data_IF_503027767639
#
_entry.id   IF_503027767639
#
_cell.length_a   1.000
_cell.length_b   1.000
_cell.length_c   1.000
_cell.angle_alpha   90.00
_cell.angle_beta   90.00
_cell.angle_gamma   90.00
#
_symmetry.space_group_name_H-M   'P 1'
#
loop_
_entity.id
_entity.type
_entity.pdbx_description
1 polymer ?
#
# COMPACT_ATOMS: atom_id res chain seq x y z
N UNK A 1 6.11 -7.49 -21.57
CA UNK A 1 5.97 -8.60 -21.02
C UNK A 1 4.57 -7.83 -19.73
N UNK A 2 3.71 -8.43 -19.37
CA UNK A 2 2.63 -7.81 -18.19
C UNK A 2 3.72 -7.26 -17.23
N UNK A 3 2.85 -6.09 -16.27
CA UNK A 3 3.62 -5.63 -15.57
C UNK A 3 2.65 -5.58 -13.96
N UNK A 4 2.32 -5.42 -13.05
CA UNK A 4 2.13 -4.98 -11.67
C UNK A 4 2.52 -3.94 -10.85
N UNK A 5 1.27 -3.62 -10.94
CA UNK A 5 1.50 -2.57 -9.55
C UNK A 5 0.75 -2.43 -8.31
N UNK A 6 1.70 -3.09 -7.20
CA UNK A 6 0.49 -3.79 -5.59
C UNK A 6 0.67 -2.17 -5.01
N UNK A 7 -0.44 -1.22 -5.03
CA UNK A 7 -0.51 0.22 -4.16
C UNK A 7 -1.15 -0.46 -2.76
N UNK A 8 -0.09 -1.01 -2.19
CA UNK A 8 -0.85 -0.80 -0.17
C UNK A 8 -1.00 0.54 0.40
N UNK A 9 -2.15 1.17 0.72
CA UNK A 9 -2.24 1.80 1.78
C UNK A 9 -3.09 1.24 3.00
N UNK A 10 -2.52 1.84 3.83
CA UNK A 10 -2.85 1.33 5.67
C UNK A 10 -3.69 1.79 5.67
N UNK A 11 -4.95 1.64 6.19
CA UNK A 11 -6.26 2.62 7.35
C UNK A 11 -6.61 3.34 6.40
N UNK A 12 -7.59 3.00 4.91
CA UNK A 12 -8.19 3.69 4.39
C UNK A 12 -9.73 3.01 4.40
N UNK A 13 -10.39 3.37 4.91
CA UNK A 13 -12.23 2.67 4.49
C UNK A 13 -12.77 3.42 3.60
N UNK A 14 -14.46 2.78 3.51
CA UNK A 14 -15.01 3.57 2.73
C UNK A 14 -16.46 4.05 3.54
N UNK A 15 -16.45 5.25 3.76
CA UNK A 15 -17.53 5.94 4.95
C UNK A 15 -18.82 5.36 4.63
N UNK A 16 -20.00 5.42 5.48
CA UNK A 16 -21.58 5.93 5.02
C UNK A 16 -21.49 6.64 3.82
N UNK A 17 -20.88 7.75 4.42
CA UNK A 17 -20.93 8.84 3.37
C UNK A 17 -19.57 9.40 3.18
N UNK A 18 -19.46 10.40 1.59
CA UNK A 18 -18.22 11.30 1.81
C UNK A 18 -17.69 11.91 3.21
N UNK A 19 -16.42 12.04 3.27
CA UNK A 19 -16.53 12.91 4.63
C UNK A 19 -14.94 14.13 4.11
N UNK A 20 -14.02 13.91 3.14
CA UNK A 20 -13.32 14.55 2.53
C UNK A 20 -13.59 15.58 1.06
N UNK A 21 -13.55 16.27 1.29
CA UNK A 21 -14.19 17.62 -0.21
C UNK A 21 -12.66 17.49 -1.14
N UNK A 22 -13.00 17.51 -2.14
CA UNK A 22 -12.22 17.37 -3.40
C UNK A 22 -11.35 16.10 -3.20
N UNK A 23 -11.59 15.24 -3.10
CA UNK A 23 -10.73 13.99 -2.89
C UNK A 23 -11.24 12.66 -3.83
N UNK A 24 -11.63 12.71 -4.63
CA UNK A 24 -12.74 11.67 -5.25
C UNK A 24 -12.63 10.29 -5.41
N UNK A 25 -10.89 10.01 -5.54
CA UNK A 25 -10.47 8.73 -4.97
C UNK A 25 -11.03 8.03 -3.91
N UNK A 26 -10.53 9.40 -2.78
CA UNK A 26 -10.48 8.61 -1.49
C UNK A 26 -11.66 9.40 -0.60
N UNK A 27 -12.52 9.13 -1.34
CA UNK A 27 -14.21 10.09 -0.43
C UNK A 27 -15.08 9.63 -0.96
N UNK A 28 -15.48 8.73 -1.84
CA UNK A 28 -16.74 8.57 -2.01
C UNK A 28 -17.24 7.74 -0.99
N UNK A 29 -18.65 7.69 -0.58
CA UNK A 29 -20.02 6.85 0.13
C UNK A 29 -19.95 5.37 -0.06
N UNK A 30 -20.04 4.48 0.67
CA UNK A 30 -20.60 3.17 0.33
C UNK A 30 -21.43 2.85 -1.01
N UNK A 31 -22.09 4.00 -0.64
CA UNK A 31 -23.48 3.29 -1.50
C UNK A 31 -23.52 3.52 -2.93
N UNK A 32 -21.74 4.19 -3.34
CA UNK A 32 -20.91 4.57 -4.59
C UNK A 32 -20.58 4.01 -5.69
N UNK A 33 -20.33 2.15 -5.17
CA UNK A 33 -19.38 1.11 -5.16
C UNK A 33 -20.88 -0.19 -6.13
N UNK A 34 -20.09 -0.73 -7.01
CA UNK A 34 -19.16 -0.46 -7.90
C UNK A 34 -18.67 1.13 -8.35
N UNK A 35 -18.09 1.58 -8.73
CA UNK A 35 -17.51 2.92 -9.44
C UNK A 35 -16.93 2.68 -10.13
N UNK A 36 -17.11 3.34 -11.73
CA UNK A 36 -15.59 3.69 -12.45
C UNK A 36 -14.96 4.88 -11.46
N UNK A 37 -13.83 5.01 -11.80
CA UNK A 37 -12.75 6.36 -11.53
C UNK A 37 -12.17 6.91 -12.54
N UNK A 38 -11.45 7.98 -11.95
CA UNK A 38 -10.58 8.75 -13.52
C UNK A 38 -9.96 7.86 -14.19
N UNK A 39 -9.04 8.14 -15.41
CA UNK A 39 -8.50 7.48 -16.05
C UNK A 39 -9.16 5.72 -16.68
N UNK A 40 -9.86 5.51 -16.37
CA UNK A 40 -10.96 4.41 -17.13
C UNK A 40 -10.25 3.14 -15.57
N UNK A 41 -10.34 3.98 -14.51
CA UNK A 41 -10.17 3.12 -13.33
C UNK A 41 -11.54 2.35 -12.80
N UNK A 42 -11.65 1.16 -12.43
CA UNK A 42 -12.98 0.73 -11.13
C UNK A 42 -12.72 0.44 -10.13
N UNK A 43 -13.57 0.63 -9.13
CA UNK A 43 -13.63 0.29 -7.89
C UNK A 43 -14.80 -0.42 -7.29
N UNK A 44 -14.35 -1.15 -6.48
CA UNK A 44 -15.53 -1.91 -5.47
C UNK A 44 -15.16 -2.20 -3.88
N UNK A 45 -16.20 -2.13 -3.09
CA UNK A 45 -15.81 -2.22 -1.58
C UNK A 45 -15.31 -4.01 -1.55
N UNK A 46 -14.46 -4.05 -0.80
CA UNK A 46 -14.25 -5.39 -0.08
C UNK A 46 -14.39 -5.17 1.57
N UNK A 47 -14.67 -6.36 2.37
CA UNK A 47 -15.05 -7.11 3.65
C UNK A 47 -13.76 -6.94 4.29
N UNK A 48 -13.01 -5.46 4.81
CA UNK A 48 -11.87 -6.20 6.05
C UNK A 48 -12.50 -7.15 7.10
N UNK A 49 -13.73 -6.86 7.39
CA UNK A 49 -13.31 -8.26 8.17
C UNK A 49 -13.52 -9.35 7.97
N UNK A 50 -13.44 -10.29 6.61
CA UNK A 50 -13.07 -11.27 5.75
C UNK A 50 -13.94 -12.03 6.63
N UNK A 51 -15.30 -11.81 6.81
CA UNK A 51 -16.19 -13.22 7.76
C UNK A 51 -15.95 -13.24 9.05
N UNK A 52 -14.71 -12.46 9.52
CA UNK A 52 -14.61 -13.25 10.88
C UNK A 52 -14.85 -11.70 12.19
N UNK A 53 -15.32 -11.99 12.98
CA UNK A 53 -15.83 -11.03 14.50
C UNK A 53 -15.15 -10.22 14.50
N UNK A 54 -14.76 -8.92 15.21
CA UNK A 54 -13.84 -7.99 15.92
C UNK A 54 -13.59 -6.77 14.83
N UNK A 55 -12.81 -6.01 15.26
CA UNK A 55 -12.08 -5.32 14.27
C UNK A 55 -10.88 -5.53 13.77
N UNK A 56 -11.17 -5.29 11.96
CA UNK A 56 -9.76 -5.42 11.57
C UNK A 56 -8.64 -4.87 11.38
N UNK A 57 -7.62 -5.52 11.68
CA UNK A 57 -6.08 -5.15 12.00
C UNK A 57 -5.11 -5.48 11.57
N UNK A 58 -3.87 -4.38 11.20
CA UNK A 58 -2.83 -4.11 9.86
C UNK A 58 -2.26 -5.72 10.14
N UNK A 59 -1.73 -6.41 10.86
CA UNK A 59 -1.35 -7.78 10.74
C UNK A 59 -1.74 -8.28 10.14
N UNK A 60 -3.12 -9.13 10.48
CA UNK A 60 -4.03 -9.86 9.56
C UNK A 60 -4.72 -9.39 8.35
N UNK A 61 -5.02 -7.83 8.00
CA UNK A 61 -5.35 -7.34 7.21
C UNK A 61 -4.08 -7.48 5.85
N UNK A 62 -2.58 -7.01 6.00
CA UNK A 62 -2.15 -7.05 5.35
C UNK A 62 -0.99 -8.29 4.67
N UNK A 63 -1.49 -9.12 6.14
CA UNK A 63 -1.05 -10.73 5.69
C UNK A 63 -2.21 -11.27 4.61
N UNK A 64 -3.47 -10.70 4.52
CA UNK A 64 -4.33 -11.75 3.79
C UNK A 64 -3.74 -10.65 2.71
N UNK A 65 -4.03 -9.47 2.54
CA UNK A 65 -3.75 -8.79 1.04
C UNK A 65 -2.17 -9.36 0.39
N UNK A 66 -1.09 -9.97 0.98
CA UNK A 66 -0.03 -10.07 0.68
C UNK A 66 -0.09 -11.80 0.30
N UNK A 67 -0.74 -12.34 0.67
CA UNK A 67 -0.78 -13.91 0.51
C UNK A 67 -1.78 -14.12 -0.35
N UNK A 68 -3.11 -13.54 -0.58
CA UNK A 68 -4.55 -14.25 -1.06
C UNK A 68 -5.36 -15.08 -0.22
N UNK A 69 -4.53 -15.21 1.10
CA UNK A 69 -5.40 -15.61 1.94
C UNK A 69 -5.54 -15.19 2.90
N UNK A 70 -7.41 -15.99 3.66
CA UNK A 70 -7.65 -15.39 4.54
C UNK A 70 -7.18 -15.21 6.56
N UNK A 71 -6.04 -14.43 6.30
CA UNK A 71 -5.31 -14.49 7.76
C UNK A 71 -6.11 -14.33 9.57
N UNK A 72 -7.09 -13.66 9.37
CA UNK A 72 -7.39 -13.62 10.46
C UNK A 72 -8.57 -14.82 10.95
N UNK A 73 -9.22 -15.79 9.38
CA UNK A 73 -9.48 -16.88 9.62
C UNK A 73 -8.35 -18.24 10.26
N UNK A 74 -7.26 -17.93 9.48
CA UNK A 74 -6.52 -18.63 10.39
C UNK A 74 -5.78 -18.53 11.54
N UNK A 75 -6.01 -17.26 12.33
CA UNK A 75 -5.32 -16.74 13.60
C UNK A 75 -6.89 -16.76 14.55
N UNK A 76 -7.81 -17.26 13.81
CA UNK A 76 -8.94 -16.90 14.65
C UNK A 76 -9.45 -15.94 15.23
N UNK A 77 -8.80 -15.01 15.18
CA UNK A 77 -9.03 -13.31 15.16
C UNK A 77 -8.10 -12.52 14.63
N UNK A 78 -8.51 -10.89 14.49
CA UNK A 78 -7.84 -9.50 13.91
C UNK A 78 -6.77 -9.84 14.84
N UNK A 79 -5.74 -9.14 14.36
CA UNK A 79 -4.10 -8.77 14.94
C UNK A 79 -3.60 -7.82 14.48
N UNK A 80 -3.06 -7.24 15.14
CA UNK A 80 -2.49 -5.46 15.59
C UNK A 80 -1.63 -5.29 15.17
N UNK A 81 -0.27 -4.82 14.74
CA UNK A 81 0.82 -4.14 14.57
C UNK A 81 1.71 -5.55 13.63
N UNK A 82 2.83 -5.99 14.18
CA UNK A 82 3.72 -6.72 13.50
C UNK A 82 3.50 -8.27 13.04
N UNK A 83 3.62 -9.02 11.81
CA UNK A 83 3.15 -10.26 11.79
C UNK A 83 3.71 -11.26 13.06
N UNK A 84 3.19 -11.74 14.05
CA UNK A 84 3.86 -12.61 14.38
C UNK A 84 4.43 -14.31 14.00
N UNK A 85 4.78 -15.11 14.85
CA UNK A 85 5.36 -16.52 13.66
C UNK A 85 4.21 -16.71 13.16
N UNK A 86 3.06 -17.71 13.26
CA UNK A 86 2.75 -17.82 12.55
C UNK A 86 2.41 -17.10 10.87
N UNK A 87 1.72 -15.91 11.05
CA UNK A 87 1.63 -15.27 9.73
C UNK A 87 3.28 -14.87 9.24
N UNK A 88 4.29 -14.45 9.53
CA UNK A 88 5.33 -14.79 9.17
C UNK A 88 5.70 -15.84 8.52
N UNK A 89 5.06 -17.39 8.74
CA UNK A 89 4.91 -18.43 8.08
C UNK A 89 4.17 -18.60 7.19
N UNK A 90 3.26 -18.04 6.89
CA UNK A 90 2.03 -17.75 5.92
C UNK A 90 2.47 -16.98 5.22
N UNK A 91 3.34 -16.02 5.43
CA UNK A 91 3.98 -15.01 3.99
C UNK A 91 4.26 -15.32 3.33
N UNK A 92 6.03 -15.87 4.23
CA UNK A 92 7.23 -17.05 3.39
C UNK A 92 6.55 -17.88 2.49
N UNK A 93 5.28 -18.93 2.92
CA UNK A 93 4.97 -19.36 1.67
C UNK A 93 4.29 -19.14 0.82
N UNK A 94 3.11 -17.74 0.88
CA UNK A 94 2.32 -17.70 0.13
C UNK A 94 2.20 -16.35 -0.45
N UNK A 95 3.73 -15.48 -0.19
CA UNK A 95 3.30 -14.12 0.10
C UNK A 95 3.93 -13.76 -2.06
N UNK A 96 3.13 -12.61 -1.67
CA UNK A 96 3.20 -12.27 -3.91
C UNK A 96 4.69 -12.76 -4.42
N UNK A 97 5.85 -12.17 -3.90
CA UNK A 97 7.12 -12.28 -4.70
C UNK A 97 7.50 -13.94 -4.62
N UNK A 98 7.41 -14.48 -3.51
CA UNK A 98 7.56 -15.92 -3.48
C UNK A 98 6.47 -17.00 -4.77
N UNK A 99 4.94 -16.57 -4.74
CA UNK A 99 4.10 -17.16 -5.85
C UNK A 99 5.02 -16.55 -7.07
N UNK A 100 5.23 -15.99 -7.28
CA UNK A 100 6.03 -14.84 -8.74
C UNK A 100 7.05 -15.41 -8.87
N UNK A 101 8.09 -15.52 -8.14
CA UNK A 101 9.62 -16.58 -8.12
C UNK A 101 8.80 -18.20 -8.57
N UNK A 102 8.17 -18.64 -7.64
CA UNK A 102 7.93 -19.85 -8.63
C UNK A 102 7.33 -20.38 -9.92
N UNK A 103 7.07 -18.47 -10.30
CA UNK A 103 6.48 -18.85 -11.46
C UNK A 103 7.92 -18.19 -12.95
N UNK A 104 9.28 -18.82 -12.39
CA UNK A 104 10.77 -18.43 -12.97
C UNK A 104 10.75 -17.08 -13.26
N UNK A 105 10.15 -16.03 -12.62
CA UNK A 105 10.71 -14.71 -12.60
C UNK A 105 11.48 -14.43 -11.36
N UNK A 106 12.91 -13.68 -11.93
CA UNK A 106 13.82 -14.00 -10.96
C UNK A 106 13.74 -12.45 -10.07
N UNK A 107 14.39 -12.95 -9.03
CA UNK A 107 13.98 -11.29 -7.71
C UNK A 107 14.28 -10.10 -8.46
N UNK A 108 15.35 -9.97 -9.32
CA UNK A 108 15.64 -8.87 -10.00
C UNK A 108 14.88 -8.16 -10.60
N UNK A 109 13.32 -8.73 -11.24
CA UNK A 109 12.11 -8.14 -11.76
C UNK A 109 11.00 -8.20 -10.46
N UNK A 110 11.56 -7.88 -9.51
CA UNK A 110 10.42 -7.58 -8.55
C UNK A 110 11.16 -6.60 -7.52
N UNK A 111 10.29 -5.75 -7.28
CA UNK A 111 10.48 -4.76 -6.21
C UNK A 111 9.98 -4.55 -5.36
N UNK A 112 10.06 -4.15 -4.22
CA UNK A 112 9.65 -3.10 -3.12
C UNK A 112 10.13 -2.07 -3.10
N UNK A 113 9.13 -1.30 -3.36
CA UNK A 113 9.55 0.52 -3.60
C UNK A 113 9.92 1.40 -2.80
N UNK A 114 9.87 0.47 -1.06
CA UNK A 114 9.93 1.54 -0.34
C UNK A 114 11.53 1.50 0.03
N UNK A 115 11.95 2.74 0.56
CA UNK A 115 13.34 2.97 0.67
C UNK A 115 13.53 2.54 2.36
N UNK A 116 14.62 2.19 2.86
CA UNK A 116 15.14 2.48 4.32
C UNK A 116 16.26 3.36 4.38
N UNK A 117 16.03 3.96 6.00
CA UNK A 117 17.28 4.73 6.78
C UNK A 117 18.10 3.62 6.80
N UNK A 118 19.61 4.49 6.80
CA UNK A 118 20.70 3.56 7.24
C UNK A 118 20.87 2.79 8.18
N UNK A 119 20.14 3.53 9.37
CA UNK A 119 20.07 2.65 10.96
C UNK A 119 18.80 1.37 10.67
N UNK A 120 18.38 1.09 9.62
CA UNK A 120 17.44 -0.13 10.04
C UNK A 120 18.35 -1.32 9.21
N UNK A 121 19.61 -1.37 8.36
CA UNK A 121 20.60 -2.11 7.88
C UNK A 121 21.91 -2.36 9.38
N UNK A 122 21.78 -1.56 10.06
CA UNK A 122 23.31 -1.88 11.32
C UNK A 122 23.09 -2.86 12.47
N UNK A 123 21.38 -3.72 11.96
CA UNK A 123 21.20 -4.34 13.34
C UNK A 123 19.99 -5.52 12.93
N UNK A 124 19.88 -6.82 12.93
CA UNK A 124 18.74 -7.49 12.49
C UNK A 124 17.43 -6.65 13.12
N UNK A 125 16.17 -6.83 12.68
CA UNK A 125 15.27 -6.38 13.04
C UNK A 125 14.06 -7.70 13.42
N UNK A 126 13.76 -8.10 14.57
CA UNK A 126 13.06 -8.82 15.06
C UNK A 126 11.63 -8.72 14.38
N UNK A 127 11.50 -7.07 14.82
CA UNK A 127 10.21 -7.27 14.17
C UNK A 127 10.10 -5.97 12.99
N UNK A 128 9.03 -6.12 11.85
CA UNK A 128 9.14 -5.01 10.63
C UNK A 128 7.82 -5.36 10.46
N UNK A 129 7.74 -4.73 8.92
CA UNK A 129 6.23 -4.77 8.71
C UNK A 129 5.87 -5.89 7.78
N UNK A 130 4.62 -6.34 7.57
CA UNK A 130 4.11 -7.75 6.59
C UNK A 130 4.78 -7.35 5.60
N UNK A 131 4.68 -6.01 4.67
CA UNK A 131 5.22 -5.77 3.80
C UNK A 131 6.95 -6.26 3.19
N UNK A 132 7.89 -5.61 4.58
CA UNK A 132 9.53 -5.23 4.96
C UNK A 132 9.28 -7.50 5.01
N UNK A 133 8.69 -7.86 5.77
CA UNK A 133 8.76 -9.22 6.34
C UNK A 133 8.84 -10.03 4.76
N UNK A 134 7.45 -9.69 3.77
CA UNK A 134 7.45 -10.41 2.60
C UNK A 134 8.65 -10.09 1.32
N UNK A 135 9.29 -8.61 1.53
CA UNK A 135 10.70 -8.48 1.08
C UNK A 135 11.62 -9.61 0.81
N UNK A 136 11.80 -9.54 2.42
CA UNK A 136 12.72 -10.03 3.18
C UNK A 136 12.62 -11.60 3.09
N UNK A 137 11.51 -12.54 2.64
CA UNK A 137 11.26 -13.87 2.95
C UNK A 137 11.37 -14.01 1.69
N UNK A 138 11.76 -13.32 0.80
CA UNK A 138 11.77 -13.35 -1.50
C UNK A 138 13.08 -13.10 -1.44
N UNK A 139 13.88 -12.56 -0.60
CA UNK A 139 15.25 -12.43 -0.95
C UNK A 139 15.26 -11.24 -1.69
N UNK A 140 14.06 -10.35 -2.01
CA UNK A 140 13.68 -9.25 -2.76
C UNK A 140 14.68 -7.98 -2.27
N UNK A 141 15.84 -7.60 -2.36
CA UNK A 141 16.46 -6.53 -2.14
C UNK A 141 15.60 -5.49 -1.30
N UNK A 142 16.18 -4.67 -0.34
CA UNK A 142 15.40 -3.53 -0.04
C UNK A 142 16.29 -2.28 -0.15
N UNK A 143 15.56 -1.28 -0.45
CA UNK A 143 16.32 -0.16 -1.45
C UNK A 143 16.53 0.99 0.07
N UNK A 144 17.51 1.65 -0.42
CA UNK A 144 18.22 2.70 0.66
C UNK A 144 17.93 4.21 0.06
N UNK A 145 18.51 4.88 0.81
CA UNK A 145 18.18 5.96 0.56
C UNK A 145 19.08 6.60 -0.22
N UNK A 146 20.22 5.96 -0.92
CA UNK A 146 21.19 6.12 -2.09
C UNK A 146 20.13 5.83 -3.01
N UNK A 147 19.45 5.31 -2.97
CA UNK A 147 18.38 4.60 -4.26
C UNK A 147 17.22 5.98 -4.28
N UNK A 148 16.99 6.17 -3.38
CA UNK A 148 16.34 7.66 -3.14
C UNK A 148 16.49 8.43 -3.68
N UNK A 149 17.48 8.78 -3.62
CA UNK A 149 18.27 10.47 -4.15
C UNK A 149 18.54 10.03 -5.90
N UNK A 150 18.83 8.44 -6.29
CA UNK A 150 18.99 8.43 -7.40
C UNK A 150 17.51 8.16 -8.38
N UNK A 151 16.48 8.69 -7.69
CA UNK A 151 15.65 7.70 -8.20
C UNK A 151 15.11 6.29 -8.62
N UNK A 152 15.57 6.12 -7.57
CA UNK A 152 15.15 4.37 -7.84
C UNK A 152 14.30 3.59 -6.65
N UNK A 153 13.94 4.34 -5.45
CA UNK A 153 13.08 4.18 -5.16
C UNK A 153 12.25 5.37 -4.42
N UNK A 154 11.03 4.71 -3.41
CA UNK A 154 10.73 5.85 -2.71
C UNK A 154 10.67 5.86 -1.20
N UNK A 155 10.72 7.04 0.18
CA UNK A 155 10.48 6.34 0.85
C UNK A 155 9.03 6.53 1.61
N UNK A 156 8.42 6.45 2.43
CA UNK A 156 7.30 6.06 2.37
C UNK A 156 6.48 6.96 3.12
N UNK A 157 7.00 7.89 3.25
CA UNK A 157 6.07 9.67 2.98
C UNK A 157 6.15 10.37 1.48
N UNK A 158 7.05 9.72 0.46
CA UNK A 158 7.38 9.75 -1.09
C UNK A 158 7.86 10.95 -1.24
N UNK A 159 7.85 11.72 -0.92
CA UNK A 159 8.67 13.32 -0.57
C UNK A 159 9.03 14.20 -0.10
N UNK A 160 10.29 12.40 0.32
CA UNK A 160 11.43 12.76 1.56
C UNK A 160 10.98 13.58 2.60
N UNK A 161 10.00 14.55 2.87
CA UNK A 161 9.82 15.90 3.68
C UNK A 161 10.27 15.11 5.19
N UNK A 162 10.19 13.87 5.76
CA UNK A 162 10.22 13.84 6.68
C UNK A 162 11.64 13.29 7.20
N UNK A 163 12.28 12.90 6.07
CA UNK A 163 13.80 12.61 6.07
C UNK A 163 14.72 13.93 6.00
N UNK A 164 14.34 14.66 5.39
CA UNK A 164 14.79 16.24 5.00
C UNK A 164 14.91 17.32 6.77
N UNK A 165 13.52 17.01 7.44
CA UNK A 165 13.31 17.58 8.47
C UNK A 165 14.41 16.29 9.73
N UNK A 166 14.53 15.37 9.16
CA UNK A 166 15.15 14.41 9.95
C UNK A 166 16.84 14.60 9.93
N UNK A 167 17.36 15.83 8.77
CA UNK A 167 18.66 16.28 8.36
C UNK A 167 19.65 15.06 7.36
N UNK A 168 18.35 14.87 6.62
CA UNK A 168 19.39 13.75 5.55
C UNK A 168 18.82 15.10 4.00
N UNK A 169 20.27 15.16 3.43
CA UNK A 169 20.53 15.74 2.59
C UNK A 169 19.95 15.36 0.97
N UNK A 170 18.27 14.99 1.22
CA UNK A 170 18.10 14.71 -0.22
C UNK A 170 17.11 15.56 -0.40
N UNK A 171 16.41 15.52 -1.93
CA UNK A 171 15.69 16.41 -2.87
C UNK A 171 14.11 16.45 -2.30
N UNK A 172 13.68 17.71 -1.72
CA UNK A 172 12.28 17.32 -1.54
C UNK A 172 11.74 16.69 -2.83
N UNK A 173 10.27 15.96 -3.18
CA UNK A 173 9.78 15.57 -3.79
C UNK A 173 8.39 16.22 -4.25
N UNK A 174 7.89 16.59 -5.12
CA UNK A 174 6.52 17.05 -5.07
C UNK A 174 5.89 15.39 -5.35
N UNK A 175 4.32 15.30 -5.03
CA UNK A 175 3.52 14.23 -5.44
C UNK A 175 3.56 13.57 -6.53
N UNK A 176 3.21 14.28 -7.70
CA UNK A 176 3.53 14.08 -9.08
C UNK A 176 4.96 13.97 -9.43
N UNK A 177 6.14 14.24 -9.08
CA UNK A 177 7.55 13.76 -9.25
C UNK A 177 7.56 12.46 -8.51
N UNK A 178 6.69 12.20 -7.39
CA UNK A 178 7.05 10.71 -7.13
C UNK A 178 6.27 10.01 -7.46
N UNK A 179 5.14 10.20 -8.28
CA UNK A 179 4.11 9.45 -8.74
C UNK A 179 5.14 8.69 -10.59
N UNK A 180 6.11 9.45 -10.99
CA UNK A 180 6.98 9.98 -12.08
C UNK A 180 7.78 8.39 -11.78
N UNK A 181 8.46 8.24 -10.51
CA UNK A 181 9.54 7.97 -9.75
C UNK A 181 8.80 6.12 -9.33
N UNK A 182 7.58 5.88 -9.20
CA UNK A 182 6.89 4.83 -9.08
C UNK A 182 6.68 3.86 -10.58
N UNK A 183 6.34 5.10 -11.68
CA UNK A 183 6.01 4.46 -12.77
C UNK A 183 7.21 3.73 -13.15
N UNK A 184 8.23 4.32 -13.75
CA UNK A 184 9.71 3.95 -13.70
C UNK A 184 10.13 2.61 -12.94
N UNK A 185 10.03 3.00 -11.83
CA UNK A 185 10.05 1.46 -10.95
C UNK A 185 9.46 -0.01 -11.30
N UNK A 186 7.48 0.71 -11.42
CA UNK A 186 6.74 -0.41 -12.37
C UNK A 186 7.30 -0.73 -13.90
N UNK A 187 7.46 0.45 -13.99
CA UNK A 187 7.95 -0.23 -15.74
C UNK A 187 9.25 -1.26 -16.06
N UNK A 188 10.22 -0.66 -15.34
CA UNK A 188 11.55 -1.64 -14.84
C UNK A 188 11.34 -2.77 -14.35
N UNK A 189 10.46 -3.30 -13.41
CA UNK A 189 9.84 -4.63 -12.96
C UNK A 189 8.78 -5.52 -13.36
N UNK A 190 8.91 -6.64 -13.30
CA UNK A 190 7.46 -7.73 -13.29
C UNK A 190 6.72 -7.32 -12.43
N UNK A 191 6.66 -7.40 -11.16
CA UNK A 191 5.83 -7.09 -10.20
C UNK A 191 6.07 -6.00 -9.08
N UNK A 192 5.56 -4.74 -8.40
CA UNK A 192 6.44 -4.01 -8.22
C UNK A 192 5.15 -3.71 -6.83
N UNK A 193 5.48 -3.86 -5.73
CA UNK A 193 4.78 -3.52 -4.38
C UNK A 193 5.44 -2.33 -3.96
N UNK A 194 4.08 -1.56 -3.31
CA UNK A 194 4.78 0.15 -2.35
C UNK A 194 3.55 -0.27 -1.31
N UNK A 195 4.24 0.07 -0.28
CA UNK A 195 3.50 0.75 1.09
C UNK A 195 3.12 1.96 1.14
N UNK A 196 2.14 2.31 1.86
CA UNK A 196 2.04 3.91 2.37
C UNK A 196 0.98 3.51 3.75
N UNK A 197 1.21 3.89 4.98
CA UNK A 197 0.82 3.84 6.16
C UNK A 197 0.78 5.24 6.69
N UNK A 198 0.86 6.14 6.23
CA UNK A 198 0.75 7.53 6.90
C UNK A 198 -0.92 7.99 7.39
N UNK A 199 -1.81 7.18 6.20
CA UNK A 199 -3.27 7.38 7.09
C UNK A 199 -3.70 6.81 7.83
N UNK A 200 -3.40 5.46 7.92
CA UNK A 200 -3.22 4.32 9.66
C UNK A 200 -2.93 5.27 10.90
N UNK A 201 -1.71 6.57 10.66
CA UNK A 201 -1.16 7.33 11.23
C UNK A 201 -1.94 8.71 11.71
N UNK A 202 -2.53 9.10 10.85
CA UNK A 202 -3.30 10.46 10.61
C UNK A 202 -4.92 9.69 11.33
N UNK A 203 -5.36 8.62 11.12
CA UNK A 203 -6.65 8.54 11.68
C UNK A 203 -6.18 8.37 13.41
N UNK A 204 -5.02 7.69 13.59
CA UNK A 204 -5.20 7.22 15.17
C UNK A 204 -4.97 8.78 16.30
N UNK A 205 -3.85 9.48 15.31
CA UNK A 205 -4.15 11.11 15.10
C UNK A 205 -5.18 11.76 15.15
N UNK A 206 -6.61 10.74 14.51
CA UNK A 206 -7.61 11.99 14.93
C UNK A 206 -7.42 13.75 14.04
N UNK A 207 -6.43 13.55 13.26
CA UNK A 207 -5.89 14.64 12.76
C UNK A 207 -6.29 15.30 11.57
N UNK A 208 -7.20 15.45 11.27
CA UNK A 208 -8.19 16.04 10.01
C UNK A 208 -7.46 16.89 9.02
N UNK A 209 -6.63 17.48 9.62
CA UNK A 209 -5.54 18.48 8.51
C UNK A 209 -4.78 17.79 7.80
N UNK A 210 -3.85 16.95 9.00
CA UNK A 210 -3.13 15.90 8.23
C UNK A 210 -3.74 15.10 7.49
N UNK A 211 -5.13 14.40 7.35
CA UNK A 211 -5.89 13.18 6.49
C UNK A 211 -5.89 13.87 5.38
N UNK A 212 -6.27 15.33 5.42
CA UNK A 212 -6.73 15.38 3.83
C UNK A 212 -5.37 16.03 3.18
N UNK A 213 -4.66 16.51 3.73
CA UNK A 213 -3.38 16.86 3.09
C UNK A 213 -2.78 15.63 2.80
N UNK A 214 -2.57 13.93 3.35
CA UNK A 214 -2.13 12.71 3.17
C UNK A 214 -2.95 12.42 1.98
N UNK A 215 -4.64 12.15 2.11
CA UNK A 215 -5.34 11.70 0.89
C UNK A 215 -5.32 12.75 -0.61
N UNK A 216 -4.92 13.84 -0.42
CA UNK A 216 -4.77 14.59 -1.39
C UNK A 216 -3.35 14.42 -2.46
N UNK A 217 -2.29 14.40 -1.20
CA UNK A 217 -0.85 14.09 -1.63
C UNK A 217 -0.84 12.28 -2.52
N UNK A 218 -1.88 11.36 -1.94
CA UNK A 218 -2.19 10.01 -2.43
C UNK A 218 -2.81 10.25 -3.87
N UNK A 219 -3.61 11.10 -3.92
CA UNK A 219 -4.32 11.11 -5.12
C UNK A 219 -3.54 11.81 -6.71
N UNK A 220 -2.66 13.04 -6.08
CA UNK A 220 -2.24 13.56 -6.79
C UNK A 220 -0.84 12.25 -7.50
N UNK A 221 -0.38 11.83 -6.65
CA UNK A 221 1.01 11.04 -6.46
C UNK A 221 0.69 9.60 -7.51
N UNK A 222 -0.82 9.21 -7.30
CA UNK A 222 -1.11 7.96 -7.90
C UNK A 222 -1.74 8.31 -9.29
N UNK A 223 -2.83 9.51 -9.40
CA UNK A 223 -2.53 10.26 -10.96
C UNK A 223 -1.60 10.45 -11.85
N UNK A 224 -0.52 10.79 -10.97
CA UNK A 224 1.16 10.96 -12.04
C UNK A 224 1.28 9.84 -12.22
N UNK A 225 1.47 8.56 -11.23
CA UNK A 225 1.84 7.50 -11.65
C UNK A 225 1.08 6.74 -13.01
N UNK A 226 -0.23 6.68 -12.65
CA UNK A 226 -1.39 6.61 -13.92
C UNK A 226 -0.68 6.95 -15.22
N UNK A 227 -0.61 8.40 -15.47
CA UNK A 227 -0.09 9.30 -16.64
C UNK A 227 0.89 8.70 -17.33
N UNK A 228 1.92 8.11 -16.11
CA UNK A 228 3.20 7.87 -16.94
C UNK A 228 3.29 6.50 -17.08
N UNK A 229 2.06 5.55 -17.15
CA UNK A 229 2.12 4.10 -17.21
C UNK A 229 1.69 3.62 -18.49
N UNK A 230 2.41 2.57 -19.44
CA UNK A 230 1.11 2.06 -20.51
C UNK A 230 0.20 1.25 -19.74
N UNK A 231 -0.96 1.60 -19.58
CA UNK A 231 -2.38 0.30 -18.70
C UNK A 231 -2.51 -0.52 -19.75
N UNK A 232 -2.05 -0.61 -20.76
CA UNK A 232 -2.70 -2.01 -22.00
C UNK A 232 -1.35 -2.69 -21.68
N UNK A 233 0.05 -2.45 -21.19
CA UNK A 233 0.76 -3.36 -20.79
C UNK A 233 1.00 -3.74 -18.98
N UNK A 234 0.33 -2.65 -18.15
CA UNK A 234 0.35 -2.50 -16.77
C UNK A 234 -1.29 -3.08 -15.97
N UNK A 235 -1.28 -3.27 -15.04
CA UNK A 235 -2.59 -3.80 -14.23
C UNK A 235 -1.74 -2.83 -12.90
N UNK A 236 -2.50 -1.72 -12.57
CA UNK A 236 -2.63 -1.33 -11.08
C UNK A 236 -3.77 -1.88 -9.88
N UNK A 237 -2.86 -2.13 -9.12
CA UNK A 237 -3.95 -2.46 -8.25
C UNK A 237 -3.73 -1.58 -6.63
N UNK A 238 -4.75 -0.96 -5.96
CA UNK A 238 -4.97 -0.01 -4.78
C UNK A 238 -5.70 -0.76 -4.10
N UNK A 239 -4.74 -1.13 -3.04
CA UNK A 239 -6.20 -1.99 -1.37
C UNK A 239 -5.69 -1.13 -0.17
N UNK A 240 -6.64 -1.29 0.29
CA UNK A 240 -6.26 -1.03 2.16
C UNK A 240 -6.65 -2.45 2.58
N UNK A 241 -5.67 -2.98 4.08
CA UNK A 241 -6.48 -3.76 4.53
C UNK A 241 -7.43 -3.48 5.86
N UNK A 242 -7.77 -2.35 6.18
CA UNK A 242 -8.59 -1.63 6.91
C UNK A 242 -9.26 -0.29 6.56
N UNK A 243 -10.07 -0.24 7.32
CA UNK A 243 -10.16 1.26 7.80
C UNK A 243 -10.01 2.28 9.09
N UNK A 244 -9.75 3.22 9.22
CA UNK A 244 -9.55 4.14 9.87
C UNK A 244 -9.10 5.49 9.73
N UNK A 245 -8.69 6.22 8.54
CA UNK A 245 -9.16 7.32 8.31
C UNK A 245 -9.87 8.13 7.84
N UNK A 246 -10.73 7.40 7.28
CA UNK A 246 -12.46 7.76 6.98
C UNK A 246 -13.55 8.27 8.49
N UNK A 247 -12.76 7.62 9.35
CA UNK A 247 -13.67 8.12 10.77
C UNK A 247 -12.82 8.85 11.41
N UNK A 248 -12.38 9.95 12.04
CA UNK A 248 -11.79 10.55 13.12
C UNK A 248 -12.46 11.19 13.80
N UNK A 249 -13.83 10.57 14.08
CA UNK A 249 -14.86 10.85 15.75
C UNK A 249 -13.60 10.22 16.85
N UNK A 250 -13.10 8.85 15.82
CA UNK A 250 -12.75 7.84 16.93
C UNK A 250 -11.39 7.44 16.53
N UNK A 251 -10.78 6.56 17.83
CA UNK A 251 -9.46 6.36 17.22
C UNK A 251 -9.06 5.02 17.18
N UNK A 252 -9.98 4.07 17.47
CA UNK A 252 -9.75 2.54 16.77
C UNK A 252 -10.34 2.55 15.57
N UNK A 253 -9.76 1.66 14.91
CA UNK A 253 -9.90 1.16 13.03
C UNK A 253 -11.69 1.09 13.22
N UNK A 254 -12.11 1.27 12.72
CA UNK A 254 -13.45 0.83 11.62
C UNK A 254 -13.63 -0.54 11.16
N UNK A 255 -14.80 -0.94 11.16
CA UNK A 255 -15.60 -2.66 10.38
C UNK A 255 -16.36 -1.99 9.27
N UNK A 256 -15.90 -0.69 8.68
CA UNK A 256 -16.39 -0.19 7.36
C UNK A 256 -15.44 -1.29 6.17
N UNK A 257 -16.24 -1.06 4.90
CA UNK A 257 -15.53 -1.99 4.24
C UNK A 257 -14.64 -1.17 3.22
N UNK A 258 -13.86 -1.28 2.93
CA UNK A 258 -12.24 -1.02 2.00
C UNK A 258 -12.19 -1.08 0.73
N UNK A 259 -11.87 0.41 0.17
CA UNK A 259 -11.38 0.27 -1.36
C UNK A 259 -10.85 -1.18 -2.06
N UNK A 260 -11.16 -1.70 -3.15
CA UNK A 260 -10.23 -2.43 -4.31
C UNK A 260 -10.52 -1.50 -5.39
N UNK A 261 -9.15 -0.76 -5.93
CA UNK A 261 -9.38 0.00 -7.22
C UNK A 261 -8.53 -1.23 -8.03
N UNK A 262 -8.72 -0.67 -9.31
CA UNK A 262 -7.67 -1.06 -10.34
C UNK A 262 -7.62 -0.48 -11.63
N UNK A 263 -6.59 0.14 -12.49
CA UNK A 263 -6.57 0.51 -13.27
C UNK A 263 -5.68 -0.52 -14.56
N UNK A 264 -5.90 -0.25 -15.77
CA UNK A 264 -5.34 -1.16 -17.29
C UNK A 264 -5.71 -2.46 -16.86
N UNK A 265 -5.09 -2.74 -17.95
CA UNK A 265 -4.64 -4.64 -17.84
C UNK A 265 -5.61 -5.27 -16.83
N UNK A 266 -6.50 -5.79 -17.51
CA UNK A 266 -7.56 -7.04 -16.43
C UNK A 266 -8.22 -6.29 -15.23
N UNK A 267 -8.35 -4.82 -15.27
CA UNK A 267 -8.89 -4.23 -14.02
C UNK A 267 -10.29 -5.11 -13.84
N UNK A 268 -11.15 -5.74 -14.78
CA UNK A 268 -12.55 -6.23 -14.49
C UNK A 268 -12.26 -7.54 -13.63
N UNK A 269 -11.14 -7.55 -13.00
CA UNK A 269 -11.05 -8.91 -12.56
C UNK A 269 -11.04 -9.06 -10.71
N UNK A 270 -10.99 -7.60 -10.43
CA UNK A 270 -11.24 -6.94 -9.22
C UNK A 270 -12.24 -7.92 -8.43
#
# INVERSE_FOLDING_TARGET
>A
MARVLFFFIDGVGIPPKPVFENIPLFSPGLNEYPRELPREGLAVAADARLGIPGLPQSATGQSTLITGVNAPAIMGRHVSGFPGPTLKTLIGKRGLFQRIQVKGIPRERLCFANAFRPIFFQKPRARVSASTFHALSAGVPLATLKDVSEGRALYHDFTNRLLINQGYPLPLLSPCQAGKVLARLTQKHTFTFYEYFLTDLAGHRRNFPMATRLLRDLEEMLFSTLDHLALDETTVIVASDHGNIEDLERSPHTTNPVPVMAWGREKEKI
#
